data_IF_564375033766
#
_entry.id   IF_564375033766
#
_cell.length_a   1.000
_cell.length_b   1.000
_cell.length_c   1.000
_cell.angle_alpha   90.00
_cell.angle_beta   90.00
_cell.angle_gamma   90.00
#
_symmetry.space_group_name_H-M   'P 1'
#
loop_
_entity.id
_entity.type
_entity.pdbx_description
1 polymer ?
#
# COMPACT_ATOMS: atom_id res chain seq x y z
N UNK A 1 -2.53 -16.55 -22.17
CA UNK A 1 -2.50 -15.07 -22.29
C UNK A 1 -2.61 -14.08 -21.17
N UNK A 2 -1.96 -13.48 -20.41
CA UNK A 2 -2.56 -12.84 -19.54
C UNK A 2 -3.44 -11.12 -19.76
N UNK A 3 -4.62 -11.57 -19.92
CA UNK A 3 -5.39 -10.27 -19.87
C UNK A 3 -5.38 -9.00 -19.50
N UNK A 4 -5.62 -8.39 -20.30
CA UNK A 4 -5.01 -6.73 -20.06
C UNK A 4 -5.22 -6.48 -19.00
N UNK A 5 -6.45 -6.35 -18.09
CA UNK A 5 -6.47 -6.41 -16.81
C UNK A 5 -5.16 -6.58 -15.52
N UNK A 6 -4.40 -7.49 -15.69
CA UNK A 6 -3.79 -8.29 -15.00
C UNK A 6 -2.44 -7.21 -15.32
N UNK A 7 -2.41 -6.24 -16.37
CA UNK A 7 -1.26 -5.36 -16.86
C UNK A 7 -1.65 -4.05 -16.04
N UNK A 8 -2.71 -3.73 -16.08
CA UNK A 8 -3.55 -2.70 -15.52
C UNK A 8 -2.88 -2.21 -13.42
N UNK A 9 -3.23 -3.23 -13.22
CA UNK A 9 -3.23 -3.69 -11.59
C UNK A 9 -1.66 -3.04 -11.01
N UNK A 10 -1.02 -3.51 -11.85
CA UNK A 10 0.18 -4.11 -11.22
C UNK A 10 1.00 -2.60 -11.73
N UNK A 11 0.32 -1.93 -12.59
CA UNK A 11 1.10 -0.73 -12.48
C UNK A 11 0.59 0.80 -12.20
N UNK A 12 -0.85 0.39 -11.35
CA UNK A 12 -1.42 1.26 -10.15
C UNK A 12 -1.05 1.19 -8.90
N UNK A 13 0.01 -0.44 -8.88
CA UNK A 13 0.36 -0.86 -7.43
C UNK A 13 1.84 0.38 -7.54
N UNK A 14 2.66 0.06 -8.38
CA UNK A 14 3.98 0.90 -8.71
C UNK A 14 3.93 2.08 -8.67
N UNK A 15 2.76 2.94 -9.12
CA UNK A 15 2.34 4.67 -9.13
C UNK A 15 2.34 4.92 -7.58
N UNK A 16 1.69 4.01 -6.45
CA UNK A 16 1.48 4.59 -5.28
C UNK A 16 2.61 5.14 -4.56
N UNK A 17 2.26 6.78 -4.00
CA UNK A 17 2.55 7.64 -3.68
C UNK A 17 2.70 7.53 -1.77
N UNK A 18 3.70 7.70 -1.07
CA UNK A 18 4.07 7.46 0.42
C UNK A 18 4.15 8.73 0.54
N UNK A 19 3.30 9.33 1.92
CA UNK A 19 3.33 10.21 2.49
C UNK A 19 4.58 10.54 3.43
N UNK A 20 5.56 11.23 3.65
CA UNK A 20 6.91 10.98 4.21
C UNK A 20 6.59 10.67 5.58
N UNK A 21 5.27 11.07 5.97
CA UNK A 21 4.64 10.52 7.84
C UNK A 21 4.19 8.72 7.48
N UNK A 22 3.62 7.96 6.75
CA UNK A 22 3.44 6.41 6.36
C UNK A 22 4.63 6.18 6.13
N UNK A 23 5.75 6.72 5.21
CA UNK A 23 6.83 5.68 5.20
C UNK A 23 7.89 5.89 6.55
N UNK A 24 7.52 7.00 7.21
CA UNK A 24 8.31 7.23 9.09
C UNK A 24 7.14 6.26 9.74
N UNK A 25 6.42 5.57 9.45
CA UNK A 25 5.54 4.63 10.09
C UNK A 25 5.97 2.86 9.61
N UNK A 26 5.97 3.06 8.37
CA UNK A 26 6.33 1.55 7.57
C UNK A 26 8.05 1.74 8.09
N UNK A 27 8.40 2.85 8.01
CA UNK A 27 10.47 2.74 8.70
C UNK A 27 10.24 2.26 10.08
N UNK A 28 9.55 2.15 10.85
CA UNK A 28 9.14 1.73 12.53
C UNK A 28 8.70 0.13 12.36
N UNK A 29 8.47 -0.34 10.68
CA UNK A 29 8.38 -1.96 11.28
C UNK A 29 9.58 -2.79 10.45
N UNK A 30 9.97 -4.11 11.39
CA UNK A 30 11.31 -4.55 11.12
C UNK A 30 11.17 -4.85 9.17
N UNK A 31 12.47 -4.66 8.62
CA UNK A 31 12.84 -4.98 6.97
C UNK A 31 11.83 -6.06 6.82
N UNK A 32 11.89 -7.05 6.97
CA UNK A 32 11.24 -8.50 6.70
C UNK A 32 9.79 -8.57 6.27
N UNK A 33 8.67 -7.59 7.31
CA UNK A 33 7.52 -7.32 7.53
C UNK A 33 7.32 -6.17 6.34
N UNK A 34 8.10 -5.14 6.34
CA UNK A 34 7.89 -3.97 5.22
C UNK A 34 7.61 -4.47 4.46
N UNK A 35 7.73 -5.69 3.11
CA UNK A 35 7.22 -5.84 1.73
C UNK A 35 6.13 -6.04 1.88
N UNK A 36 5.71 -6.90 2.97
CA UNK A 36 4.24 -7.70 3.35
C UNK A 36 3.26 -6.52 3.76
N UNK A 37 3.49 -5.81 4.59
CA UNK A 37 3.05 -4.51 5.06
C UNK A 37 2.59 -3.79 4.04
N UNK A 38 3.42 -3.49 3.31
CA UNK A 38 3.24 -2.32 2.33
C UNK A 38 2.50 -2.35 1.07
N UNK A 39 2.53 -4.06 0.28
CA UNK A 39 1.59 -4.71 -0.12
C UNK A 39 -0.01 -4.41 0.01
N UNK A 40 -0.36 -4.94 1.57
CA UNK A 40 -1.63 -5.16 1.77
C UNK A 40 -1.66 -3.88 2.43
N UNK A 41 -1.13 -2.48 2.79
CA UNK A 41 -1.38 -1.11 2.26
C UNK A 41 -1.78 -0.59 1.08
N UNK A 42 -0.86 -0.56 -0.06
CA UNK A 42 -1.32 -0.64 -1.47
C UNK A 42 -2.28 -1.17 -1.90
N UNK A 43 -2.80 -2.16 -1.63
CA UNK A 43 -3.99 -3.26 -2.05
C UNK A 43 -4.87 -2.75 -1.23
N UNK A 44 -4.73 -1.82 0.15
CA UNK A 44 -6.34 -1.22 0.68
C UNK A 44 -6.74 -0.06 0.49
N UNK A 45 -5.23 0.86 -0.66
CA UNK A 45 -5.33 2.38 -1.14
C UNK A 45 -6.04 1.71 -2.55
N UNK A 46 -5.64 0.91 -3.22
CA UNK A 46 -6.14 0.43 -4.50
C UNK A 46 -7.78 0.23 -4.04
N UNK A 47 -8.14 -0.18 -3.31
CA UNK A 47 -9.76 -0.47 -2.72
C UNK A 47 -10.57 0.50 -2.39
N UNK A 48 -9.59 1.75 -2.04
CA UNK A 48 -10.35 3.14 -1.97
C UNK A 48 -10.10 3.55 -2.61
N UNK A 49 -9.70 3.35 -3.97
CA UNK A 49 -9.51 4.03 -4.94
C UNK A 49 -8.26 5.29 -4.84
N UNK A 50 -7.30 5.50 -3.88
CA UNK A 50 -6.58 6.35 -3.56
C UNK A 50 -5.15 5.98 -4.49
N UNK A 51 -4.82 6.75 -4.56
CA UNK A 51 -3.19 6.64 -5.29
C UNK A 51 -2.38 6.78 -3.92
N UNK A 52 -2.50 8.05 -3.18
CA UNK A 52 -1.44 8.17 -2.25
C UNK A 52 -2.03 7.59 -0.84
N UNK A 53 -0.79 7.52 -0.30
CA UNK A 53 -0.83 6.43 0.93
C UNK A 53 -0.19 7.59 2.23
N UNK A 54 -1.84 8.20 2.76
CA UNK A 54 -1.08 8.83 3.69
C UNK A 54 -1.43 8.30 5.10
N UNK A 55 -0.71 8.75 6.54
CA UNK A 55 -0.33 7.92 7.33
C UNK A 55 -1.94 7.63 7.83
N UNK A 56 -2.74 8.12 8.00
CA UNK A 56 -4.54 7.50 8.14
C UNK A 56 -4.51 6.53 7.50
N UNK A 57 -4.50 6.71 6.13
CA UNK A 57 -4.86 5.45 5.12
C UNK A 57 -4.00 4.56 5.70
N UNK A 58 -2.55 4.38 6.47
CA UNK A 58 -1.90 3.51 6.71
C UNK A 58 -2.19 2.86 8.12
N UNK A 59 -2.75 3.93 8.72
CA UNK A 59 -3.52 3.63 10.04
C UNK A 59 -4.54 2.67 9.81
N UNK A 60 -5.30 3.12 8.83
CA UNK A 60 -7.01 2.31 8.97
C UNK A 60 -6.46 0.78 8.07
N UNK A 61 -5.60 0.63 7.61
CA UNK A 61 -5.24 -0.63 6.70
C UNK A 61 -4.43 -1.22 7.88
N UNK A 62 -3.96 -1.04 9.04
CA UNK A 62 -3.21 -1.55 9.99
C UNK A 62 -4.27 -1.90 11.01
N UNK A 63 -5.12 -1.19 11.51
CA UNK A 63 -6.26 -1.98 12.44
C UNK A 63 -7.33 -2.88 11.96
N UNK A 64 -7.49 -2.88 10.29
CA UNK A 64 -7.64 -4.13 10.10
C UNK A 64 -7.03 -5.34 9.79
N UNK A 65 -5.85 -5.30 10.19
CA UNK A 65 -5.34 -6.66 10.01
C UNK A 65 -4.74 -7.29 11.44
N UNK A 66 -5.92 -6.67 12.56
CA UNK A 66 -6.02 -7.50 14.13
C UNK A 66 -7.09 -8.33 13.80
#
# INVERSE_FOLDING_TARGET
>A
MPTIENKLWKIRQKIMEWSPEAEAKLKEIPFFVRPAARKKIEKFAIDKQETLITVELYLQAKAKFN
#
